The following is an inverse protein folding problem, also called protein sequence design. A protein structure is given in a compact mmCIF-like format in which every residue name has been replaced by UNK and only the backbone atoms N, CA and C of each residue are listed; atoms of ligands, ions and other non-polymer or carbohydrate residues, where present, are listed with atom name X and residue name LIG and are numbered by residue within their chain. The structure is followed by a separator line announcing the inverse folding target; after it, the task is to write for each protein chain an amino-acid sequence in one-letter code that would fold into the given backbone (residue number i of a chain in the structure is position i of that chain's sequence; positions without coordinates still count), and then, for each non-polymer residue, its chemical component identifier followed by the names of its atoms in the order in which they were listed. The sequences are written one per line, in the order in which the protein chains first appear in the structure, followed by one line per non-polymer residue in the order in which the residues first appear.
data_IF_393707293062
#
_entry.id   IF_393707293062
#
_cell.length_a   1.000
_cell.length_b   1.000
_cell.length_c   1.000
_cell.angle_alpha   90.00
_cell.angle_beta   90.00
_cell.angle_gamma   90.00
#
_symmetry.space_group_name_H-M   'P 1'
#
loop_
_entity.id
_entity.type
_entity.pdbx_description
1 polymer ?
#
# COMPACT_ATOMS: atom_id res chain seq x y z
N UNK A 1 -1.40 -18.48 16.94
CA UNK A 1 -1.91 -18.32 15.86
C UNK A 1 -1.39 -18.34 14.26
N UNK A 2 -1.78 -18.18 13.28
CA UNK A 2 -1.60 -18.78 12.00
C UNK A 2 -0.28 -17.71 11.26
N UNK A 3 0.60 -18.28 10.42
CA UNK A 3 1.69 -17.41 9.28
C UNK A 3 0.44 -16.36 8.72
N UNK A 4 1.05 -15.19 8.98
CA UNK A 4 0.93 -13.77 8.33
C UNK A 4 0.95 -14.16 6.97
N UNK A 5 -0.38 -13.73 6.27
CA UNK A 5 -0.08 -14.14 4.70
C UNK A 5 -0.07 -12.49 4.08
N UNK A 6 0.56 -11.73 3.22
CA UNK A 6 -0.04 -10.39 2.51
C UNK A 6 0.29 -11.16 0.75
N UNK A 7 -1.17 -10.63 0.38
CA UNK A 7 -1.08 -11.08 -1.45
C UNK A 7 -1.03 -9.73 -2.13
N UNK A 8 0.07 -9.84 -3.08
CA UNK A 8 0.48 -8.20 -3.64
C UNK A 8 0.35 -8.66 -5.33
N UNK A 9 -0.67 -8.31 -5.83
CA UNK A 9 -0.69 -8.00 -7.03
C UNK A 9 0.40 -7.61 -8.06
N UNK A 10 0.71 -7.64 -8.94
CA UNK A 10 1.49 -6.86 -10.12
C UNK A 10 0.84 -5.85 -10.81
N UNK A 11 1.47 -4.66 -10.55
CA UNK A 11 0.49 -3.59 -11.07
C UNK A 11 0.98 -3.61 -12.63
N UNK A 12 0.04 -3.13 -13.62
CA UNK A 12 0.18 -3.14 -14.90
C UNK A 12 1.83 -2.81 -15.15
N UNK A 13 2.20 -2.07 -14.71
CA UNK A 13 3.77 -1.56 -15.00
C UNK A 13 4.97 -2.38 -14.62
N UNK A 14 4.64 -3.55 -14.28
CA UNK A 14 5.46 -4.45 -13.52
C UNK A 14 5.83 -4.26 -12.17
N UNK A 15 5.38 -3.82 -11.17
CA UNK A 15 5.74 -3.13 -10.13
C UNK A 15 4.92 -4.09 -8.77
N UNK A 16 4.56 -4.13 -7.55
CA UNK A 16 4.20 -4.90 -6.39
C UNK A 16 4.14 -3.61 -5.96
N UNK A 17 2.91 -2.88 -5.65
CA UNK A 17 2.30 -1.99 -4.70
C UNK A 17 1.38 -2.41 -3.72
N UNK A 18 1.72 -2.08 -2.14
CA UNK A 18 0.97 -2.48 -0.96
C UNK A 18 1.14 -1.80 -0.33
N UNK A 19 -0.44 -1.55 0.41
CA UNK A 19 -0.81 -0.46 0.91
C UNK A 19 -0.37 -0.96 2.58
N UNK A 20 -0.40 0.23 3.69
CA UNK A 20 0.10 0.22 5.00
C UNK A 20 0.48 1.31 5.74
N UNK A 21 0.67 1.48 6.76
CA UNK A 21 1.19 2.58 7.67
C UNK A 21 2.68 2.64 7.91
N UNK A 22 2.56 4.12 8.22
CA UNK A 22 4.25 4.45 8.68
C UNK A 22 3.61 5.52 9.46
N UNK A 23 4.04 4.58 10.88
CA UNK A 23 4.07 5.25 12.31
C UNK A 23 2.10 5.22 11.91
N UNK A 24 1.40 6.20 11.76
CA UNK A 24 -0.27 6.51 12.06
C UNK A 24 -0.60 7.08 10.77
N UNK A 25 0.06 7.10 9.76
CA UNK A 25 -0.06 7.97 8.45
C UNK A 25 -0.76 6.93 7.26
N UNK A 26 -1.71 6.36 6.58
CA UNK A 26 -1.53 5.36 5.52
C UNK A 26 -0.83 5.56 4.15
N UNK A 27 -0.32 5.38 3.92
CA UNK A 27 0.77 4.71 2.52
C UNK A 27 0.84 3.80 1.82
N UNK A 28 1.13 3.83 0.36
CA UNK A 28 1.50 2.66 -0.28
C UNK A 28 2.92 2.40 -0.61
N UNK A 29 3.47 1.17 -0.70
CA UNK A 29 4.82 1.08 -0.65
C UNK A 29 4.88 0.15 -2.08
N UNK A 30 6.27 0.99 -2.69
CA UNK A 30 6.65 -0.20 -3.77
C UNK A 30 7.49 -1.12 -2.98
N UNK A 31 7.48 -2.34 -3.74
CA UNK A 31 8.01 -3.47 -2.78
C UNK A 31 9.61 -3.08 -3.34
N UNK A 32 10.55 -3.23 -2.82
CA UNK A 32 11.87 -3.09 -3.54
C UNK A 32 12.75 -3.95 -2.75
N UNK A 33 13.33 -5.13 -2.78
CA UNK A 33 13.87 -6.14 -2.36
C UNK A 33 15.41 -5.92 -2.78
N UNK A 34 16.01 -4.71 -3.79
CA UNK A 34 17.11 -3.99 -3.74
C UNK A 34 17.38 -3.18 -2.53
N UNK A 35 16.41 -2.95 -2.09
CA UNK A 35 16.72 -1.42 -1.18
C UNK A 35 16.83 -1.84 0.27
N UNK A 36 17.74 -1.83 0.66
CA UNK A 36 19.12 -2.09 2.03
C UNK A 36 17.49 -1.56 3.20
N UNK A 37 17.25 -0.22 2.88
CA UNK A 37 16.47 -0.20 4.32
C UNK A 37 15.04 0.57 3.23
N UNK A 38 13.75 1.00 4.46
CA UNK A 38 13.01 1.61 3.76
C UNK A 38 13.11 2.60 3.45
N UNK A 39 12.83 3.32 1.83
CA UNK A 39 13.29 4.89 1.75
C UNK A 39 12.25 5.48 1.34
N UNK A 40 12.08 6.75 1.52
CA UNK A 40 11.45 7.59 1.10
C UNK A 40 11.41 8.89 0.75
N UNK A 41 11.38 9.67 -0.23
CA UNK A 41 11.45 10.93 -0.78
C UNK A 41 11.13 11.75 -0.21
N UNK A 42 12.16 13.18 -0.47
CA UNK A 42 12.00 14.54 0.67
C UNK A 42 10.50 14.90 0.63
N UNK A 43 9.31 14.65 -0.31
CA UNK A 43 8.26 15.10 -0.49
C UNK A 43 7.40 14.26 0.64
N UNK A 44 7.77 12.81 0.39
CA UNK A 44 6.82 12.12 1.29
C UNK A 44 7.37 12.12 2.55
N UNK A 45 8.97 12.40 3.02
CA UNK A 45 9.11 13.13 4.67
C UNK A 45 8.18 13.99 5.02
N UNK A 46 8.49 15.33 4.36
CA UNK A 46 7.43 16.19 4.61
C UNK A 46 6.21 15.91 4.65
N UNK A 47 5.58 15.17 3.98
CA UNK A 47 4.09 14.60 4.13
C UNK A 47 3.96 13.69 4.92
N UNK A 48 4.74 12.82 5.60
CA UNK A 48 4.81 12.31 6.89
C UNK A 48 5.06 13.05 8.26
N UNK A 49 5.91 14.11 8.13
CA UNK A 49 6.28 14.93 9.16
C UNK A 49 7.58 14.25 9.83
N UNK A 50 8.30 13.46 9.08
CA UNK A 50 9.46 12.80 8.73
C UNK A 50 10.57 13.81 9.43
N UNK A 51 11.41 13.86 10.38
CA UNK A 51 12.36 15.16 10.67
C UNK A 51 13.43 14.39 10.08
N UNK A 52 14.51 15.31 9.83
CA UNK A 52 15.65 14.74 9.24
C UNK A 52 17.08 15.56 10.02
N UNK A 53 17.77 14.66 10.48
CA UNK A 53 19.30 15.37 11.16
C UNK A 53 19.84 15.73 10.04
N UNK A 54 20.26 17.26 9.70
CA UNK A 54 20.66 17.65 8.58
C UNK A 54 22.67 16.92 9.15
N UNK A 55 22.80 16.92 10.37
CA UNK A 55 24.24 17.06 11.05
C UNK A 55 25.27 15.26 10.43
N UNK A 56 23.81 14.32 10.00
CA UNK A 56 23.83 13.11 9.62
C UNK A 56 24.05 12.61 8.43
N UNK A 57 24.14 12.99 7.75
CA UNK A 57 24.33 12.99 5.81
C UNK A 57 25.15 11.56 5.51
N UNK A 58 24.50 10.37 4.91
CA UNK A 58 24.89 9.61 3.95
C UNK A 58 24.98 9.52 2.90
N UNK A 59 25.81 9.03 2.22
CA UNK A 59 25.65 8.39 0.81
C UNK A 59 24.71 6.96 0.61
N UNK A 60 23.81 7.52 -0.19
CA UNK A 60 22.93 6.28 -1.00
C UNK A 60 23.19 5.92 -1.99
N UNK A 61 23.74 4.34 -2.63
CA UNK A 61 23.74 4.06 -4.10
C UNK A 61 22.65 3.45 -3.97
N UNK A 62 21.99 4.78 -5.18
CA UNK A 62 20.46 4.02 -6.01
C UNK A 62 20.74 3.88 -7.31
N UNK A 63 19.49 3.34 -7.94
CA UNK A 63 19.64 3.31 -9.25
C UNK A 63 20.38 4.15 -10.43
N UNK A 64 19.80 5.25 -9.77
CA UNK A 64 20.24 6.80 -10.34
C UNK A 64 21.01 7.34 -10.19
N UNK A 65 22.31 6.67 -9.40
CA UNK A 65 23.75 6.92 -8.72
C UNK A 65 23.95 6.74 -7.66
N UNK A 66 24.88 7.80 -6.88
CA UNK A 66 24.86 8.02 -5.53
C UNK A 66 24.65 9.28 -5.25
N UNK A 67 23.85 9.27 -3.83
CA UNK A 67 23.31 10.57 -3.95
C UNK A 67 23.00 10.83 -2.27
N UNK A 68 22.79 11.66 -1.80
CA UNK A 68 22.76 11.84 0.09
C UNK A 68 21.40 11.25 0.46
N UNK A 69 21.46 11.10 2.00
CA UNK A 69 20.39 10.76 2.47
C UNK A 69 20.43 10.94 3.64
N UNK A 70 19.60 10.55 4.75
CA UNK A 70 19.29 11.13 5.62
C UNK A 70 18.63 9.62 6.63
N UNK A 71 19.54 9.00 7.18
CA UNK A 71 18.53 7.40 8.23
C UNK A 71 17.63 8.31 9.19
N UNK A 72 16.79 7.36 9.62
CA UNK A 72 16.01 7.84 10.23
C UNK A 72 15.72 6.20 10.52
N UNK A 73 14.69 6.14 11.72
CA UNK A 73 14.09 5.27 12.57
C UNK A 73 12.38 5.44 11.94
N UNK A 74 12.07 4.52 11.75
CA UNK A 74 9.85 4.46 11.99
C UNK A 74 9.64 3.86 12.88
N UNK A 75 8.67 4.40 13.84
CA UNK A 75 8.64 3.65 15.14
C UNK A 75 7.55 2.10 15.25
N UNK A 76 7.20 2.35 14.00
CA UNK A 76 5.83 1.17 13.37
C UNK A 76 5.93 1.36 11.72
N UNK A 77 5.98 0.57 11.29
CA UNK A 77 5.53 0.04 9.73
C UNK A 77 4.45 -1.18 9.86
N UNK A 78 3.54 -0.85 9.19
CA UNK A 78 2.42 -2.06 8.87
C UNK A 78 2.46 -2.23 7.40
N UNK A 79 2.14 -3.29 6.98
CA UNK A 79 1.89 -3.87 5.94
C UNK A 79 0.54 -4.65 5.67
N UNK A 80 -0.23 -4.51 4.37
CA UNK A 80 -1.22 -5.19 4.26
C UNK A 80 -2.68 -5.24 5.48
N UNK A 81 -3.49 -5.61 5.34
CA UNK A 81 -4.64 -5.21 5.11
C UNK A 81 -5.64 -5.93 6.69
N UNK A 82 -6.47 -5.84 7.27
CA UNK A 82 -7.02 -6.18 8.71
C UNK A 82 -6.10 -7.16 9.17
N UNK A 83 -6.57 -8.79 8.97
CA UNK A 83 -6.04 -9.97 9.93
C UNK A 83 -4.80 -10.46 9.43
N UNK A 84 -4.65 -9.76 7.99
CA UNK A 84 -3.72 -10.25 7.34
C UNK A 84 -2.79 -9.05 7.56
N UNK A 85 -2.13 -8.12 8.57
CA UNK A 85 -1.32 -7.14 8.80
C UNK A 85 0.13 -7.71 9.33
N UNK A 86 1.39 -7.64 8.40
CA UNK A 86 2.33 -7.64 9.27
C UNK A 86 3.02 -6.40 9.44
N UNK A 87 3.41 -6.53 10.91
CA UNK A 87 4.16 -5.28 11.32
C UNK A 87 5.24 -5.26 12.13
N UNK A 88 6.14 -4.30 12.05
CA UNK A 88 7.50 -3.96 12.57
C UNK A 88 7.58 -2.73 13.34
N UNK A 89 8.90 -2.88 14.18
CA UNK A 89 8.99 -1.94 14.96
C UNK A 89 10.50 -1.54 14.44
N UNK A 90 10.68 -0.18 15.19
CA UNK A 90 12.05 0.37 15.08
C UNK A 90 13.11 0.02 13.98
N UNK A 91 11.97 0.35 12.41
CA UNK A 91 12.48 0.19 11.26
C UNK A 91 13.42 0.90 11.06
N UNK A 92 14.18 0.83 10.40
CA UNK A 92 15.68 1.28 9.89
C UNK A 92 15.06 1.98 8.49
N UNK A 93 15.05 3.10 8.10
CA UNK A 93 14.52 4.24 7.09
C UNK A 93 15.82 4.90 6.53
N UNK A 94 15.44 5.77 5.36
CA UNK A 94 16.29 6.58 4.76
C UNK A 94 15.38 7.64 4.11
N UNK A 95 15.88 9.24 4.70
CA UNK A 95 15.00 10.38 3.60
C UNK A 95 15.59 10.27 2.09
N UNK A 96 15.59 10.21 1.38
CA UNK A 96 16.34 10.54 0.13
C UNK A 96 15.97 11.74 -0.70
N UNK A 97 16.01 12.90 -0.57
CA UNK A 97 15.61 14.08 -1.31
C UNK A 97 15.67 14.17 -2.81
N UNK A 98 16.56 13.86 -3.04
CA UNK A 98 16.38 13.45 -4.90
C UNK A 98 16.00 12.35 -5.31
N UNK A 99 15.10 10.98 -4.35
CA UNK A 99 13.92 10.37 -5.15
C UNK A 99 13.22 11.32 -5.72
N UNK A 100 13.35 11.02 -6.70
CA UNK A 100 12.12 11.26 -7.90
C UNK A 100 10.87 10.97 -7.77
N UNK A 101 9.42 11.83 -7.25
CA UNK A 101 7.96 11.92 -7.01
C UNK A 101 7.76 11.83 -5.43
N UNK A 102 6.43 11.42 -4.90
CA UNK A 102 6.08 10.76 -3.69
C UNK A 102 6.18 9.22 -3.32
N UNK A 103 7.62 8.75 -3.92
CA UNK A 103 7.80 6.96 -3.05
C UNK A 103 8.23 6.61 -2.24
N UNK A 104 8.00 5.55 -1.77
CA UNK A 104 8.71 4.88 -0.86
C UNK A 104 8.76 3.24 -0.86
N UNK A 105 9.92 3.25 -0.90
CA UNK A 105 10.26 2.20 -0.95
C UNK A 105 9.88 1.06 0.33
N UNK A 106 9.65 -0.08 0.07
CA UNK A 106 9.65 -1.35 1.25
C UNK A 106 11.18 -2.17 1.00
N UNK A 107 12.12 -1.62 1.69
CA UNK A 107 13.55 -2.78 1.53
C UNK A 107 13.41 -3.57 2.84
N UNK A 108 14.86 -4.12 2.49
CA UNK A 108 15.15 -5.25 3.86
C UNK A 108 15.09 -5.12 5.24
N UNK A 109 15.20 -3.73 5.31
CA UNK A 109 14.73 -3.28 6.65
C UNK A 109 13.89 -3.64 7.53
N UNK A 110 12.16 -3.51 6.70
CA UNK A 110 11.15 -4.06 7.30
C UNK A 110 10.53 -5.42 6.69
N UNK A 111 11.50 -5.62 5.31
CA UNK A 111 11.17 -7.39 5.14
C UNK A 111 11.69 -8.43 5.90
N UNK A 112 13.31 -8.19 6.25
CA UNK A 112 14.14 -8.50 6.47
C UNK A 112 14.35 -10.36 6.40
N UNK A 113 14.98 -10.86 7.09
CA UNK A 113 14.69 -12.63 6.97
C UNK A 113 13.66 -13.29 7.10
N UNK A 114 12.88 -12.57 7.94
CA UNK A 114 11.73 -13.45 8.40
C UNK A 114 10.23 -13.60 7.97
N UNK A 115 10.58 -13.21 6.71
CA UNK A 115 9.79 -12.86 5.36
C UNK A 115 10.15 -13.30 4.36
N UNK A 116 9.28 -14.68 4.01
CA UNK A 116 10.00 -15.44 2.93
C UNK A 116 8.94 -14.76 1.71
N UNK A 117 9.60 -14.52 0.61
CA UNK A 117 8.49 -14.33 -0.91
C UNK A 117 8.75 -15.66 -1.55
N UNK A 118 7.14 -15.54 -2.11
CA UNK A 118 6.80 -16.35 -3.51
C UNK A 118 6.34 -15.45 -4.10
N UNK A 119 7.13 -15.74 -5.66
CA UNK A 119 6.59 -14.88 -6.83
C UNK A 119 5.81 -16.15 -7.71
N UNK A 120 4.65 -16.05 -7.84
CA UNK A 120 3.85 -16.77 -8.40
C UNK A 120 3.04 -16.05 -9.58
N UNK A 121 3.11 -15.88 -10.84
CA UNK A 121 2.24 -15.54 -12.00
C UNK A 121 2.64 -14.24 -11.82
N UNK A 122 1.42 -13.37 -11.39
CA UNK A 122 1.62 -11.59 -11.07
C UNK A 122 1.47 -11.42 -9.90
N UNK A 123 1.77 -12.49 -8.94
CA UNK A 123 1.55 -12.30 -7.25
C UNK A 123 2.43 -12.59 -6.87
N UNK A 124 2.93 -11.21 -6.23
CA UNK A 124 3.58 -11.36 -5.01
C UNK A 124 3.47 -11.90 -3.68
N UNK A 125 3.81 -12.68 -2.90
CA UNK A 125 3.18 -13.16 -1.98
C UNK A 125 4.22 -13.22 -0.50
N UNK A 126 4.04 -12.28 0.78
CA UNK A 126 4.61 -12.10 1.89
C UNK A 126 4.22 -13.40 2.53
N UNK A 127 5.04 -13.87 3.37
CA UNK A 127 4.71 -14.67 4.11
C UNK A 127 5.47 -14.10 5.74
N UNK A 128 5.20 -14.03 6.60
CA UNK A 128 5.83 -13.42 8.19
C UNK A 128 5.41 -15.18 9.22
N UNK A 129 6.72 -15.46 9.46
CA UNK A 129 7.07 -16.60 10.57
C UNK A 129 7.15 -16.07 11.49
N UNK A 130 7.46 -14.85 12.03
CA UNK A 130 7.29 -14.13 13.27
C UNK A 130 6.58 -14.39 14.17
N UNK A 131 5.33 -14.62 13.29
CA UNK A 131 4.31 -15.23 14.46
C UNK A 131 4.35 -17.12 15.04
N UNK A 132 5.04 -17.18 14.38
CA UNK A 132 5.17 -19.58 14.54
C UNK A 132 5.85 -19.24 15.83
N UNK A 133 6.52 -18.47 16.80
CA UNK A 133 7.05 -18.53 17.56
C UNK A 133 6.94 -18.85 19.32
N UNK A 134 5.94 -18.54 19.26
CA UNK A 134 4.59 -18.43 20.36
C UNK A 134 3.49 -19.24 19.87
N UNK A 135 2.94 -20.24 20.94
CA UNK A 135 1.71 -21.28 20.96
C UNK A 135 1.90 -22.61 20.16
N UNK A 136 2.76 -23.20 20.40
CA UNK A 136 1.95 -24.45 20.37
C UNK A 136 1.39 -24.92 21.74
N UNK A 137 0.81 -24.91 22.35
CA UNK A 137 0.01 -25.79 23.26
C UNK A 137 -1.45 -25.49 23.95
N UNK A 138 -2.18 -25.50 23.17
CA UNK A 138 -3.77 -25.99 23.00
C UNK A 138 -4.65 -26.60 22.54
N UNK A 139 -5.49 -27.22 22.89
CA UNK A 139 -5.95 -28.64 21.59
C UNK A 139 -7.78 -28.35 21.77
N UNK A 140 -8.17 -28.85 19.98
CA UNK A 140 -8.94 -29.65 20.19
C UNK A 140 -10.40 -28.86 19.39
N UNK A 141 -10.90 -28.67 18.04
CA UNK A 141 -12.41 -28.93 18.03
C UNK A 141 -13.72 -27.83 18.35
N UNK A 142 -14.32 -27.53 17.56
CA UNK A 142 -14.87 -28.17 16.40
C UNK A 142 -15.78 -27.50 15.49
N UNK A 143 -16.60 -27.70 13.89
CA UNK A 143 -17.32 -27.20 13.08
C UNK A 143 -17.84 -25.57 12.75
N UNK A 144 -17.91 -24.93 12.00
CA UNK A 144 -19.29 -24.78 11.15
C UNK A 144 -19.02 -24.45 9.85
N UNK A 145 -19.61 -24.83 8.81
CA UNK A 145 -19.89 -24.71 7.38
C UNK A 145 -20.52 -22.99 7.13
N UNK A 146 -20.18 -22.42 6.11
CA UNK A 146 -20.58 -21.14 5.56
C UNK A 146 -19.79 -20.49 5.07
N UNK A 147 -20.97 -20.54 3.31
CA UNK A 147 -19.95 -20.01 2.13
C UNK A 147 -18.72 -19.58 1.33
N UNK A 148 -18.05 -20.54 1.42
CA UNK A 148 -16.79 -20.48 1.37
C UNK A 148 -16.77 -19.75 -0.29
N UNK A 149 -17.49 -19.95 -1.09
CA UNK A 149 -17.82 -19.50 -2.80
C UNK A 149 -17.56 -17.92 -2.73
N UNK A 150 -18.39 -17.05 -2.01
CA UNK A 150 -18.46 -15.74 -2.52
C UNK A 150 -17.60 -14.62 -1.22
N UNK A 151 -17.11 -15.08 -0.73
CA UNK A 151 -15.65 -14.78 -0.09
C UNK A 151 -14.74 -14.69 -0.82
N UNK A 152 -14.44 -15.13 -1.43
CA UNK A 152 -13.03 -16.48 -2.33
C UNK A 152 -13.24 -15.06 -3.80
N UNK A 153 -13.82 -14.80 -3.90
CA UNK A 153 -14.73 -14.00 -5.45
C UNK A 153 -14.53 -12.32 -5.03
N UNK A 154 -14.76 -11.89 -3.80
CA UNK A 154 -15.24 -10.31 -2.84
C UNK A 154 -13.50 -10.71 -3.03
N UNK A 155 -12.55 -11.34 -2.22
CA UNK A 155 -11.26 -10.87 -1.90
C UNK A 155 -10.68 -11.37 -3.54
N UNK A 156 -10.75 -11.39 -4.20
CA UNK A 156 -9.83 -11.76 -5.72
C UNK A 156 -10.71 -10.43 -6.35
N UNK A 157 -11.69 -9.89 -6.67
CA UNK A 157 -11.96 -8.50 -6.80
C UNK A 157 -11.27 -7.25 -6.33
N UNK A 158 -11.43 -7.65 -4.43
CA UNK A 158 -10.22 -6.17 -4.08
C UNK A 158 -9.22 -6.51 -4.13
N UNK A 159 -8.16 -7.55 -4.36
CA UNK A 159 -6.94 -7.70 -5.07
C UNK A 159 -7.10 -7.23 -6.55
N UNK A 160 -7.31 -7.40 -7.46
CA UNK A 160 -7.65 -6.32 -8.86
C UNK A 160 -8.29 -5.31 -8.71
N UNK A 161 -8.50 -4.56 -7.91
CA UNK A 161 -8.83 -3.25 -7.62
C UNK A 161 -7.58 -2.41 -6.48
N UNK A 162 -6.95 -3.21 -5.82
CA UNK A 162 -5.97 -2.68 -5.33
C UNK A 162 -4.70 -2.96 -6.68
N UNK A 163 -4.82 -3.67 -7.42
CA UNK A 163 -3.83 -4.25 -8.63
C UNK A 163 -3.85 -2.87 -9.74
N UNK A 164 -4.97 -2.37 -9.82
CA UNK A 164 -5.57 -1.33 -10.86
C UNK A 164 -5.54 0.01 -10.49
N UNK A 165 -5.51 0.41 -9.32
CA UNK A 165 -5.63 1.77 -8.35
C UNK A 165 -5.47 2.85 -9.33
N UNK A 166 -3.91 2.18 -9.51
CA UNK A 166 -2.62 3.34 -10.06
C UNK A 166 -3.27 3.67 -11.58
N UNK A 167 -3.80 3.16 -12.27
CA UNK A 167 -4.30 2.91 -13.76
C UNK A 167 -5.50 3.49 -13.28
N UNK A 168 -6.56 3.28 -12.44
CA UNK A 168 -7.72 3.86 -12.46
C UNK A 168 -7.62 5.32 -11.96
N UNK A 169 -6.92 5.78 -11.05
CA UNK A 169 -6.68 6.81 -10.59
C UNK A 169 -6.05 7.85 -11.68
N UNK A 170 -5.17 7.35 -12.59
CA UNK A 170 -4.06 8.24 -13.88
C UNK A 170 -5.34 8.01 -14.82
N UNK A 171 -6.37 7.07 -14.93
CA UNK A 171 -6.96 7.11 -16.18
C UNK A 171 -7.95 8.32 -15.56
N UNK A 172 -8.80 8.17 -14.70
CA UNK A 172 -9.67 9.39 -14.08
C UNK A 172 -9.24 10.69 -14.30
N UNK A 173 -7.80 10.89 -13.58
CA UNK A 173 -7.17 12.41 -13.99
C UNK A 173 -5.78 12.14 -14.90
N UNK A 174 -6.14 12.44 -16.05
CA UNK A 174 -5.00 12.28 -16.94
C UNK A 174 -3.77 13.29 -16.68
N UNK A 175 -4.09 14.47 -16.21
CA UNK A 175 -3.45 15.99 -15.95
C UNK A 175 -2.23 15.54 -14.97
N UNK A 176 -2.73 14.62 -13.99
CA UNK A 176 -1.82 13.97 -12.55
C UNK A 176 -1.68 13.07 -12.83
N UNK A 177 -0.45 12.51 -14.21
CA UNK A 177 0.01 11.28 -13.93
C UNK A 177 1.26 10.83 -13.33
N UNK A 178 1.60 11.67 -12.30
CA UNK A 178 2.36 11.06 -11.18
C UNK A 178 1.82 11.40 -10.24
N UNK A 179 1.17 11.27 -9.98
CA UNK A 179 -0.09 10.94 -8.88
C UNK A 179 -0.39 9.76 -7.92
N UNK A 180 0.72 9.27 -6.83
CA UNK A 180 0.44 7.84 -6.68
C UNK A 180 -0.75 7.71 -5.54
N UNK A 181 -1.75 7.14 -6.18
CA UNK A 181 -3.08 6.80 -5.90
C UNK A 181 -3.15 5.85 -4.34
N UNK A 182 -2.51 6.24 -3.30
CA UNK A 182 -3.08 5.59 -1.80
C UNK A 182 -4.53 4.96 -1.83
N UNK A 183 -4.78 3.68 -1.47
CA UNK A 183 -6.57 3.27 -1.31
C UNK A 183 -5.95 3.25 0.60
N UNK A 184 -7.06 4.43 1.15
CA UNK A 184 -7.45 4.34 2.43
C UNK A 184 -9.03 2.91 3.00
N UNK A 185 -9.31 2.58 2.12
CA UNK A 185 -10.29 2.03 2.43
C UNK A 185 -10.65 0.92 0.96
N UNK A 186 -11.26 0.12 1.16
CA UNK A 186 -11.94 -0.58 -0.31
C UNK A 186 -13.33 -1.23 0.53
N UNK A 187 -14.82 -0.48 0.25
CA UNK A 187 -15.73 -1.31 1.21
C UNK A 187 -16.79 -1.78 -0.31
N UNK A 188 -16.99 -2.84 0.10
CA UNK A 188 -18.69 -3.29 -0.94
C UNK A 188 -19.73 -3.34 -0.30
N UNK A 189 -20.84 -2.33 -1.32
CA UNK A 189 -21.96 -2.12 -1.14
C UNK A 189 -22.72 -3.27 -1.41
N UNK A 190 -24.03 -3.68 -0.52
CA UNK A 190 -25.19 -4.41 -0.63
C UNK A 190 -25.88 -4.45 -2.15
N UNK A 191 -25.37 -3.20 -3.18
CA UNK A 191 -25.74 -3.19 -4.63
C UNK A 191 -24.87 -4.20 -5.44
N UNK A 192 -23.58 -5.03 -4.64
CA UNK A 192 -22.29 -4.72 -5.52
C UNK A 192 -21.09 -3.90 -6.04
N UNK A 193 -21.22 -2.81 -5.55
CA UNK A 193 -20.51 -1.68 -5.92
C UNK A 193 -19.62 -1.54 -5.08
N UNK A 194 -17.94 -1.15 -5.78
CA UNK A 194 -16.84 -0.92 -4.45
C UNK A 194 -16.96 -0.16 -4.24
N UNK A 195 -16.52 1.02 -3.04
CA UNK A 195 -15.98 1.77 -2.47
C UNK A 195 -14.89 2.27 -2.19
N UNK A 196 -13.95 2.64 -3.04
CA UNK A 196 -12.36 2.61 -3.02
C UNK A 196 -11.97 4.48 -2.65
N UNK A 197 -12.23 4.55 -1.43
CA UNK A 197 -11.55 5.72 -1.24
C UNK A 197 -9.90 5.64 -1.14
N UNK A 198 -9.32 6.95 -1.79
CA UNK A 198 -8.18 7.12 -2.15
C UNK A 198 -7.31 8.12 -1.50
N UNK A 199 -6.06 8.73 -1.55
CA UNK A 199 -5.41 9.54 -0.96
C UNK A 199 -3.94 10.08 -1.91
N UNK A 200 -4.47 10.40 -3.14
CA UNK A 200 -3.20 10.95 -3.92
C UNK A 200 -2.50 11.68 -3.57
N UNK A 201 -1.22 11.56 -3.93
CA UNK A 201 0.20 12.53 -3.51
C UNK A 201 0.86 12.24 -5.21
N UNK A 202 1.13 13.74 -5.23
CA UNK A 202 0.43 15.02 -4.58
C UNK A 202 -1.23 15.30 -5.04
N UNK A 203 -1.80 15.66 -4.35
CA UNK A 203 -2.93 15.66 -4.37
C UNK A 203 -3.90 16.42 -5.48
N UNK A 204 -4.64 15.70 -6.40
CA UNK A 204 -5.35 15.45 -7.81
C UNK A 204 -6.32 17.43 -8.08
N UNK A 205 -5.60 17.76 -7.24
CA UNK A 205 -6.74 19.50 -6.66
C UNK A 205 -7.60 19.21 -5.52
N UNK A 206 -7.78 17.32 -4.94
CA UNK A 206 -8.68 17.21 -3.81
C UNK A 206 -7.56 16.41 -3.09
N UNK A 207 -7.91 16.61 -1.64
CA UNK A 207 -7.01 15.61 -0.93
C UNK A 207 -7.54 14.12 -1.08
N UNK A 208 -8.93 13.64 -0.96
CA UNK A 208 -9.32 12.54 -1.01
C UNK A 208 -10.13 12.32 -1.96
N UNK A 209 -10.03 10.98 -2.50
CA UNK A 209 -11.12 10.70 -4.25
C UNK A 209 -11.59 9.20 -3.65
N UNK A 210 -13.08 8.92 -3.61
CA UNK A 210 -13.87 7.88 -3.52
C UNK A 210 -14.16 7.54 -4.96
N UNK A 211 -14.00 6.21 -5.74
CA UNK A 211 -13.92 5.64 -6.69
C UNK A 211 -15.45 4.34 -6.17
N UNK A 212 -16.49 4.94 -7.39
CA UNK A 212 -17.31 3.77 -7.27
C UNK A 212 -17.36 2.89 -8.44
N UNK A 213 -16.69 1.52 -8.11
CA UNK A 213 -16.66 0.51 -9.46
C UNK A 213 -17.13 -0.62 -8.92
N UNK A 214 -18.07 -0.80 -10.26
CA UNK A 214 -18.88 -2.18 -10.72
C UNK A 214 -17.83 -3.20 -11.23
N UNK A 215 -16.90 -3.04 -11.88
CA UNK A 215 -15.78 -3.95 -12.43
C UNK A 215 -14.19 -3.53 -11.66
N UNK A 216 -13.42 -3.54 -11.35
CA UNK A 216 -12.64 -3.80 -10.71
C UNK A 216 -11.05 -2.87 -11.91
N UNK A 217 -11.37 -2.36 -12.58
CA UNK A 217 -11.27 -1.87 -13.81
C UNK A 217 -11.38 -0.49 -14.26
N UNK A 218 -10.39 0.35 -15.22
CA UNK A 218 -11.18 2.25 -15.33
C UNK A 218 -12.46 1.73 -15.95
N UNK A 219 -12.82 1.33 -16.55
CA UNK A 219 -14.18 1.20 -17.21
C UNK A 219 -15.64 0.75 -16.38
N UNK A 220 -14.85 0.08 -15.08
CA UNK A 220 -15.86 -0.40 -13.92
C UNK A 220 -16.61 1.48 -12.84
N UNK A 221 -15.11 2.10 -13.11
CA UNK A 221 -15.45 3.52 -12.52
C UNK A 221 -17.25 4.14 -13.14
N UNK A 222 -18.11 3.52 -12.18
CA UNK A 222 -19.76 4.53 -12.35
C UNK A 222 -19.40 5.49 -12.15
N UNK A 223 -18.79 6.37 -11.10
CA UNK A 223 -18.75 7.46 -10.16
C UNK A 223 -17.55 7.59 -9.58
N UNK A 224 -17.25 9.15 -9.39
CA UNK A 224 -16.28 9.90 -8.51
C UNK A 224 -16.34 10.88 -7.54
N UNK A 225 -16.30 10.60 -6.14
CA UNK A 225 -16.96 11.68 -5.32
C UNK A 225 -15.33 12.41 -4.79
N UNK A 226 -15.51 13.83 -4.45
CA UNK A 226 -14.37 14.19 -3.35
C UNK A 226 -14.60 14.65 -2.73
N UNK A 227 -13.50 14.66 -1.75
CA UNK A 227 -13.76 15.13 -0.32
C UNK A 227 -13.61 16.33 -0.16
N UNK A 228 -14.42 17.49 0.51
CA UNK A 228 -14.35 18.90 0.37
C UNK A 228 -14.87 19.19 1.20
N UNK A 229 -14.33 20.23 2.19
CA UNK A 229 -14.91 21.12 3.79
C UNK A 229 -15.56 20.07 4.18
N UNK A 230 -14.97 18.85 4.44
CA UNK A 230 -15.68 17.95 5.37
C UNK A 230 -16.65 16.66 5.02
N UNK A 231 -17.16 16.70 3.66
CA UNK A 231 -17.69 16.31 3.33
C UNK A 231 -17.51 15.71 1.83
N UNK A 232 -18.46 14.49 1.70
CA UNK A 232 -18.00 14.19 0.12
C UNK A 232 -19.11 14.41 -0.82
N UNK A 233 -19.07 15.31 -1.63
CA UNK A 233 -18.93 15.92 -3.32
C UNK A 233 -18.86 15.12 -4.49
N UNK A 234 -19.94 14.40 -5.23
CA UNK A 234 -20.05 14.19 -6.67
C UNK A 234 -19.23 15.15 -7.35
N UNK A 235 -17.97 14.35 -7.76
CA UNK A 235 -16.91 14.85 -8.88
C UNK A 235 -17.42 14.53 -10.57
N UNK A 236 -17.69 13.50 -10.30
CA UNK A 236 -18.43 13.27 -12.18
C UNK A 236 -18.87 11.58 -11.82
N UNK A 237 -19.76 11.52 -13.09
CA UNK A 237 -20.57 10.49 -13.21
C UNK A 237 -20.38 9.73 -14.29
N UNK A 238 -20.18 8.38 -14.46
CA UNK A 238 -19.47 7.85 -15.82
C UNK A 238 -21.52 7.48 -16.45
N UNK A 239 -21.64 8.55 -17.39
CA UNK A 239 -22.62 7.74 -18.20
C UNK A 239 -22.86 6.73 -19.28
#
# INVERSE_FOLDING_TARGET
MGRKKVVIPLQRHGSYYVNGHINDKSVTFLVDTGASVVAISGDMAKNLGVEVNHDNIQVSSTAAGYTNSYPVIFDKISVGNRDNTIVRRNVRGSVIPEMEGSRILLGMSFLGDEIDFIQDDNLLILYDDSSSSISEKDSFENSSSRSVTSSSESLKIRMQIQANIQEIGIGCFPDDIHAIWNILSIEQENNGIFLVETLPVPHVGYEKIRFHLVTPDREGVVRADCWECGSWSVLFTSS
#
